data_IF_508847553003
#
_entry.id   IF_508847553003
#
_cell.length_a   1.000
_cell.length_b   1.000
_cell.length_c   1.000
_cell.angle_alpha   90.00
_cell.angle_beta   90.00
_cell.angle_gamma   90.00
#
_symmetry.space_group_name_H-M   'P 1'
#
loop_
_entity.id
_entity.type
_entity.pdbx_description
1 polymer ?
#
# COMPACT_ATOMS: atom_id res chain seq x y z
N UNK A 1 -4.35 -16.90 -32.80
CA UNK A 1 -2.89 -17.81 -32.56
C UNK A 1 -1.63 -16.26 -31.98
N UNK A 2 -1.35 -16.03 -31.12
CA UNK A 2 -1.07 -16.64 -29.36
C UNK A 2 -1.38 -15.90 -28.80
N UNK A 3 -2.01 -15.87 -27.63
CA UNK A 3 -1.64 -15.38 -26.70
C UNK A 3 -0.79 -15.52 -25.50
N UNK A 4 0.45 -15.45 -25.25
CA UNK A 4 1.10 -16.34 -23.71
C UNK A 4 0.34 -15.34 -22.62
N UNK A 5 -0.18 -16.32 -22.08
CA UNK A 5 -0.14 -16.11 -20.42
C UNK A 5 0.50 -17.33 -19.86
N UNK A 6 1.51 -16.85 -18.75
CA UNK A 6 2.25 -18.12 -17.42
C UNK A 6 1.17 -18.40 -16.67
N UNK A 7 1.21 -20.12 -17.08
CA UNK A 7 0.35 -20.91 -16.38
C UNK A 7 1.31 -21.75 -16.11
N UNK A 8 1.51 -22.33 -14.54
CA UNK A 8 1.62 -23.10 -13.83
C UNK A 8 0.67 -24.63 -14.35
N UNK A 9 0.88 -25.24 -14.44
CA UNK A 9 -0.46 -26.55 -14.79
C UNK A 9 -0.45 -27.91 -14.32
N UNK A 10 -1.27 -28.66 -13.23
CA UNK A 10 -0.98 -29.77 -12.87
C UNK A 10 -2.51 -30.65 -13.05
N UNK A 11 -3.00 -31.86 -14.00
CA UNK A 11 -3.59 -32.12 -13.90
C UNK A 11 -4.20 -33.63 -13.54
N UNK A 12 -5.27 -33.70 -13.12
CA UNK A 12 -5.52 -34.93 -12.08
C UNK A 12 -7.29 -35.19 -13.20
N UNK A 13 -7.01 -36.56 -13.33
CA UNK A 13 -7.63 -37.43 -13.67
C UNK A 13 -8.99 -38.04 -12.65
N UNK A 14 -10.01 -37.75 -12.28
CA UNK A 14 -10.91 -38.49 -11.10
C UNK A 14 -12.20 -37.86 -11.48
N UNK A 15 -13.58 -38.88 -10.93
CA UNK A 15 -14.80 -38.09 -10.89
C UNK A 15 -15.19 -37.86 -9.28
N UNK A 16 -15.74 -36.87 -9.63
CA UNK A 16 -15.92 -35.91 -8.42
C UNK A 16 -17.41 -35.68 -8.22
N UNK A 17 -18.25 -36.92 -8.98
CA UNK A 17 -19.72 -36.82 -9.33
C UNK A 17 -20.86 -37.63 -8.16
N UNK A 18 -19.78 -38.42 -7.49
CA UNK A 18 -20.48 -39.34 -6.21
C UNK A 18 -20.55 -38.73 -4.92
N UNK A 19 -19.72 -38.03 -4.32
CA UNK A 19 -19.49 -37.33 -2.60
C UNK A 19 -20.65 -36.23 -2.78
N UNK A 20 -21.38 -35.61 -4.12
CA UNK A 20 -22.34 -34.53 -3.72
C UNK A 20 -23.57 -35.07 -3.72
N UNK A 21 -24.15 -36.19 -4.25
CA UNK A 21 -25.19 -36.66 -4.18
C UNK A 21 -25.88 -37.48 -2.61
N UNK A 22 -24.89 -37.43 -1.45
CA UNK A 22 -25.32 -38.08 -0.51
C UNK A 22 -25.84 -36.67 0.71
N UNK A 23 -25.78 -35.76 0.50
CA UNK A 23 -25.65 -34.47 1.88
C UNK A 23 -26.95 -33.76 1.31
N UNK A 24 -28.22 -34.12 0.60
CA UNK A 24 -29.41 -33.55 -0.24
C UNK A 24 -30.77 -34.24 0.40
N UNK A 25 -30.84 -34.92 1.32
CA UNK A 25 -32.02 -35.62 1.97
C UNK A 25 -31.94 -35.50 3.40
N UNK A 26 -32.48 -34.65 4.23
CA UNK A 26 -33.25 -34.44 5.56
C UNK A 26 -33.47 -33.29 5.76
N UNK A 27 -34.64 -32.52 6.06
CA UNK A 27 -35.44 -32.08 7.21
C UNK A 27 -36.25 -30.90 6.64
N UNK A 28 -37.80 -31.07 7.20
CA UNK A 28 -38.76 -29.98 7.13
C UNK A 28 -38.76 -29.26 8.43
N UNK A 29 -38.71 -28.06 7.76
CA UNK A 29 -39.81 -27.08 8.73
C UNK A 29 -40.49 -27.36 9.79
N UNK A 30 -40.80 -26.01 11.03
CA UNK A 30 -40.87 -24.28 10.89
C UNK A 30 -40.42 -23.41 11.76
N UNK A 31 -40.37 -22.06 11.41
CA UNK A 31 -40.65 -21.14 11.92
C UNK A 31 -39.16 -20.26 12.95
N UNK A 32 -38.98 -19.27 13.52
CA UNK A 32 -39.78 -18.23 13.30
C UNK A 32 -39.23 -17.09 12.02
N UNK A 33 -39.56 -16.50 11.33
CA UNK A 33 -39.00 -15.91 10.31
C UNK A 33 -39.11 -14.32 10.31
N UNK A 34 -39.35 -13.84 11.56
CA UNK A 34 -39.50 -12.52 11.87
C UNK A 34 -38.07 -11.73 12.63
N UNK A 35 -37.29 -12.60 12.89
CA UNK A 35 -35.92 -12.11 14.00
C UNK A 35 -34.43 -12.73 13.24
N UNK A 36 -34.35 -13.52 12.29
CA UNK A 36 -33.14 -13.79 11.65
C UNK A 36 -32.86 -12.68 10.58
N UNK A 37 -33.35 -11.62 10.38
CA UNK A 37 -32.96 -11.17 9.01
C UNK A 37 -32.08 -9.41 9.52
N UNK A 38 -31.96 -9.88 10.77
CA UNK A 38 -31.34 -8.93 11.33
C UNK A 38 -30.09 -9.60 11.93
N UNK A 39 -29.88 -11.02 12.14
CA UNK A 39 -28.62 -11.50 12.33
C UNK A 39 -27.65 -12.18 11.00
N UNK A 40 -28.57 -12.00 10.00
CA UNK A 40 -27.87 -12.78 8.76
C UNK A 40 -26.54 -11.84 8.15
N UNK A 41 -27.13 -10.58 7.92
CA UNK A 41 -26.27 -8.98 7.96
C UNK A 41 -25.17 -8.71 9.26
N UNK A 42 -25.57 -9.69 10.46
CA UNK A 42 -24.60 -9.49 11.07
C UNK A 42 -23.96 -10.47 11.46
N UNK A 43 -23.37 -11.51 9.54
CA UNK A 43 -22.23 -12.30 9.76
C UNK A 43 -21.42 -11.58 10.35
N UNK A 44 -21.33 -11.93 11.75
CA UNK A 44 -20.02 -12.09 11.93
C UNK A 44 -18.78 -13.12 11.87
N UNK A 45 -18.18 -12.38 11.14
CA UNK A 45 -16.63 -13.73 10.42
C UNK A 45 -16.43 -14.33 11.07
N UNK A 46 -16.84 -15.90 10.94
CA UNK A 46 -16.90 -17.26 11.68
C UNK A 46 -15.43 -17.19 12.38
N UNK A 47 -15.79 -16.78 13.69
CA UNK A 47 -15.04 -17.14 14.94
C UNK A 47 -13.91 -18.11 14.69
N UNK A 48 -12.80 -17.56 13.62
CA UNK A 48 -11.61 -18.93 13.59
C UNK A 48 -11.20 -18.53 14.91
N UNK A 49 -10.60 -20.21 15.04
CA UNK A 49 -9.60 -20.35 16.31
C UNK A 49 -8.06 -19.82 16.20
N UNK A 50 -8.14 -19.18 17.69
CA UNK A 50 -6.43 -17.93 17.44
C UNK A 50 -5.11 -19.44 16.78
N UNK A 51 -4.47 -18.99 16.00
CA UNK A 51 -3.26 -19.90 15.80
C UNK A 51 -2.34 -19.21 16.35
N UNK A 52 -1.63 -20.19 16.93
CA UNK A 52 -0.10 -18.68 16.99
C UNK A 52 0.31 -18.38 15.89
N UNK A 53 1.11 -17.35 16.11
CA UNK A 53 1.12 -16.54 14.57
C UNK A 53 2.85 -16.89 14.40
N UNK A 54 3.14 -17.18 13.18
CA UNK A 54 4.11 -18.14 13.35
C UNK A 54 5.10 -17.26 12.66
N UNK A 55 6.49 -17.05 13.30
CA UNK A 55 7.03 -15.93 13.64
C UNK A 55 7.34 -15.60 11.78
N UNK A 56 7.38 -14.78 11.64
CA UNK A 56 7.68 -13.49 10.30
C UNK A 56 6.82 -13.65 9.47
N UNK A 57 5.68 -14.42 9.77
CA UNK A 57 4.75 -14.39 8.07
C UNK A 57 4.12 -13.11 8.13
N UNK A 58 4.21 -11.88 8.73
CA UNK A 58 3.67 -10.37 8.66
C UNK A 58 4.53 -10.07 7.49
N UNK A 59 5.59 -10.66 6.93
CA UNK A 59 6.49 -9.95 5.99
C UNK A 59 5.48 -10.25 4.64
N UNK A 60 4.71 -11.03 4.76
CA UNK A 60 3.67 -11.03 3.70
C UNK A 60 2.77 -9.92 3.66
N UNK A 61 2.41 -9.33 4.43
CA UNK A 61 1.59 -7.76 4.65
C UNK A 61 2.59 -6.80 4.40
N UNK A 62 3.67 -6.63 4.62
CA UNK A 62 4.69 -5.32 4.44
C UNK A 62 5.09 -5.73 3.07
N UNK A 63 5.08 -4.84 2.14
CA UNK A 63 5.60 -4.38 0.89
C UNK A 63 7.09 -4.03 1.22
N UNK A 64 8.01 -4.35 0.39
CA UNK A 64 9.38 -4.00 0.03
C UNK A 64 9.47 -2.62 -1.32
N UNK A 65 8.82 -1.55 -0.38
CA UNK A 65 9.39 -0.21 -0.61
C UNK A 65 10.62 0.73 -0.29
N UNK A 66 11.15 1.44 -0.89
CA UNK A 66 11.55 2.55 -0.60
C UNK A 66 11.73 2.80 0.86
N UNK A 67 12.83 3.01 1.52
CA UNK A 67 13.11 2.91 3.05
C UNK A 67 12.97 4.53 3.64
N UNK A 68 12.31 5.14 2.87
CA UNK A 68 12.46 6.57 3.24
C UNK A 68 11.48 7.19 4.03
N UNK A 69 11.73 8.43 4.60
CA UNK A 69 10.52 8.76 5.63
C UNK A 69 9.30 9.45 4.85
N UNK A 70 8.43 9.40 5.76
CA UNK A 70 6.94 10.13 5.20
C UNK A 70 7.25 11.44 4.27
N UNK A 71 7.83 12.50 5.00
CA UNK A 71 8.47 13.59 4.60
C UNK A 71 9.14 13.45 3.24
N UNK A 72 10.04 12.91 3.60
CA UNK A 72 10.81 12.62 1.39
C UNK A 72 9.96 11.92 0.95
N UNK A 73 9.41 10.94 1.05
CA UNK A 73 8.54 10.42 0.16
C UNK A 73 7.46 11.49 -0.17
N UNK A 74 6.70 12.68 0.70
CA UNK A 74 5.76 13.54 0.36
C UNK A 74 6.26 14.31 -0.94
N UNK A 75 7.61 14.78 -0.38
CA UNK A 75 8.08 15.94 -1.24
C UNK A 75 8.65 15.12 -2.64
N UNK A 76 9.35 14.31 -2.64
CA UNK A 76 9.45 13.56 -4.12
C UNK A 76 8.00 13.63 -4.73
N UNK A 77 7.08 12.90 -3.88
CA UNK A 77 5.10 12.78 -4.57
C UNK A 77 4.78 14.48 -5.37
N UNK A 78 5.50 15.30 -4.38
CA UNK A 78 4.85 16.80 -5.11
C UNK A 78 6.04 17.39 -6.22
N UNK A 79 7.05 16.98 -6.01
CA UNK A 79 8.18 17.62 -7.30
C UNK A 79 7.43 16.85 -8.71
N UNK A 80 7.67 15.21 -8.54
CA UNK A 80 6.43 14.76 -9.67
C UNK A 80 5.49 14.88 -10.01
N UNK A 81 4.74 15.72 -9.23
CA UNK A 81 3.23 15.79 -9.38
C UNK A 81 3.19 17.42 -10.04
N UNK A 82 4.10 18.06 -9.52
CA UNK A 82 4.35 19.37 -10.36
C UNK A 82 4.76 19.45 -12.26
N UNK A 83 6.22 18.30 -11.80
CA UNK A 83 6.68 18.30 -13.55
C UNK A 83 5.58 17.39 -14.38
N UNK A 84 4.60 16.79 -13.51
CA UNK A 84 3.27 16.57 -14.46
C UNK A 84 2.31 17.53 -15.16
N UNK A 85 2.33 18.42 -14.00
CA UNK A 85 0.93 19.33 -14.35
C UNK A 85 1.79 20.60 -15.55
N UNK A 86 3.39 20.78 -15.04
CA UNK A 86 3.81 21.84 -16.21
C UNK A 86 4.00 21.23 -17.53
N UNK A 87 4.14 19.86 -17.75
CA UNK A 87 4.09 19.14 -19.33
C UNK A 87 2.79 19.05 -19.25
N UNK A 88 1.98 18.67 -18.88
CA UNK A 88 0.17 18.70 -19.35
C UNK A 88 0.07 20.14 -19.55
N UNK A 89 0.27 21.31 -18.91
CA UNK A 89 -0.36 22.57 -19.23
C UNK A 89 0.86 23.02 -20.65
N UNK A 90 1.75 22.57 -20.94
CA UNK A 90 2.67 22.89 -22.11
C UNK A 90 1.61 22.59 -22.79
N UNK A 91 0.94 21.11 -22.95
CA UNK A 91 0.25 20.12 -24.14
C UNK A 91 -0.79 21.10 -24.56
N UNK A 92 -1.14 21.87 -23.88
CA UNK A 92 -2.47 22.59 -24.05
C UNK A 92 -2.78 23.68 -25.11
N UNK A 93 -3.60 24.09 -25.80
CA UNK A 93 -3.37 25.35 -26.86
C UNK A 93 -2.87 26.46 -25.96
N UNK A 94 -1.95 27.13 -26.92
CA UNK A 94 -1.21 28.31 -26.75
C UNK A 94 -1.81 29.39 -26.66
N UNK A 95 -3.30 29.67 -27.12
CA UNK A 95 -4.29 30.45 -26.40
C UNK A 95 -4.85 30.66 -25.45
N UNK A 96 -4.49 29.86 -24.50
CA UNK A 96 -4.84 29.28 -23.20
C UNK A 96 -4.04 30.85 -22.21
N UNK A 97 -4.72 31.53 -21.67
CA UNK A 97 -3.50 32.51 -20.83
C UNK A 97 -2.50 31.99 -19.97
N UNK A 98 -3.07 30.22 -19.21
CA UNK A 98 -1.71 30.26 -18.06
C UNK A 98 -0.72 29.19 -18.85
N UNK A 99 -1.07 28.80 -20.17
CA UNK A 99 -0.36 28.08 -21.50
C UNK A 99 0.59 29.36 -22.09
N UNK A 100 0.38 30.35 -22.32
CA UNK A 100 0.64 31.78 -23.05
C UNK A 100 1.89 32.56 -21.60
N UNK A 101 1.65 32.31 -20.77
CA UNK A 101 2.21 32.89 -19.68
C UNK A 101 3.34 31.52 -19.05
N UNK A 102 3.06 30.32 -19.19
CA UNK A 102 4.19 29.48 -18.47
C UNK A 102 5.06 29.78 -20.03
N UNK A 103 5.07 29.50 -21.18
CA UNK A 103 5.63 29.36 -22.54
C UNK A 103 6.58 30.33 -22.52
N UNK A 104 6.08 31.55 -22.09
CA UNK A 104 6.97 33.52 -21.93
C UNK A 104 8.44 33.07 -20.90
N UNK A 105 7.83 31.89 -20.03
CA UNK A 105 9.40 32.09 -18.82
C UNK A 105 10.06 31.17 -19.58
N UNK A 106 11.71 30.87 -19.02
CA UNK A 106 12.71 30.03 -19.06
C UNK A 106 11.84 29.20 -18.47
N UNK A 107 12.95 27.99 -19.08
CA UNK A 107 12.63 26.86 -18.32
C UNK A 107 12.74 26.25 -17.13
N UNK A 108 13.94 27.35 -16.61
CA UNK A 108 14.40 27.24 -15.05
C UNK A 108 13.46 28.16 -14.22
N UNK A 109 12.45 28.58 -14.98
CA UNK A 109 11.42 29.39 -14.29
C UNK A 109 10.09 28.93 -14.14
N UNK A 110 9.55 27.97 -15.00
CA UNK A 110 8.67 27.51 -15.14
C UNK A 110 8.46 26.52 -13.81
N UNK A 111 8.83 25.84 -13.14
CA UNK A 111 8.79 24.96 -11.83
C UNK A 111 8.50 25.49 -10.91
N UNK A 112 8.99 26.96 -10.52
CA UNK A 112 8.26 28.20 -9.70
C UNK A 112 7.16 28.83 -9.86
N UNK A 113 6.48 28.73 -11.02
CA UNK A 113 5.15 29.35 -11.35
C UNK A 113 4.14 28.07 -11.00
N UNK A 114 4.43 26.93 -11.25
CA UNK A 114 3.54 25.58 -11.50
C UNK A 114 3.33 25.45 -10.12
N UNK A 115 4.64 25.50 -9.06
CA UNK A 115 4.43 25.62 -7.61
C UNK A 115 3.86 26.83 -6.79
N UNK A 116 3.90 27.73 -7.05
CA UNK A 116 3.01 28.98 -6.47
C UNK A 116 1.35 28.26 -7.05
N UNK A 117 1.02 28.32 -8.09
CA UNK A 117 0.10 27.60 -8.34
C UNK A 117 -0.95 26.27 -7.80
N UNK A 118 -0.01 25.32 -8.39
CA UNK A 118 -0.50 23.95 -7.17
C UNK A 118 0.26 23.53 -5.91
N UNK A 119 1.12 24.42 -5.38
CA UNK A 119 2.15 24.10 -4.07
C UNK A 119 0.85 24.37 -2.98
N UNK A 120 0.11 24.89 -2.60
CA UNK A 120 -1.32 24.54 -1.65
C UNK A 120 -1.98 23.02 -1.58
N UNK A 121 -1.82 22.31 -2.63
CA UNK A 121 -2.47 21.27 -2.86
C UNK A 121 -1.87 20.28 -2.22
N UNK A 122 -2.46 19.30 -1.77
CA UNK A 122 -1.67 18.17 -1.59
C UNK A 122 -1.18 17.13 -2.73
N UNK A 123 0.04 16.33 -2.60
CA UNK A 123 0.49 16.30 -3.99
C UNK A 123 -0.29 14.64 -4.54
N UNK A 124 -1.08 13.53 -3.67
CA UNK A 124 -1.94 12.70 -4.09
C UNK A 124 -3.51 13.65 -4.40
N UNK A 125 -4.08 14.62 -4.65
CA UNK A 125 -4.97 15.33 -5.05
C UNK A 125 -4.35 16.38 -6.55
N UNK A 126 -3.23 16.44 -6.69
CA UNK A 126 -2.73 17.18 -7.82
C UNK A 126 -2.23 15.76 -8.64
N UNK A 127 -2.11 14.90 -8.73
CA UNK A 127 -2.38 13.63 -9.13
C UNK A 127 -3.20 13.02 -9.52
N UNK A 128 -4.58 13.06 -8.52
CA UNK A 128 -5.69 12.47 -8.54
C UNK A 128 -6.44 13.52 -9.98
N UNK A 129 -6.33 14.55 -9.86
CA UNK A 129 -6.69 15.61 -10.69
C UNK A 129 -6.26 15.77 -12.16
N UNK A 130 -4.84 15.48 -12.30
CA UNK A 130 -3.95 15.23 -13.09
C UNK A 130 -4.78 14.35 -14.28
N UNK A 131 -4.57 13.00 -13.29
CA UNK A 131 -5.08 11.45 -14.22
C UNK A 131 -6.38 11.88 -14.96
N UNK A 132 -7.44 12.78 -14.25
CA UNK A 132 -8.74 12.37 -14.44
C UNK A 132 -8.83 14.12 -15.59
N UNK A 133 -8.31 14.31 -15.51
CA UNK A 133 -8.25 15.82 -16.54
C UNK A 133 -7.52 14.92 -18.02
N UNK A 134 -6.16 14.45 -17.91
CA UNK A 134 -5.39 13.83 -18.92
C UNK A 134 -6.27 12.78 -19.45
N UNK A 135 -7.09 12.06 -18.92
CA UNK A 135 -7.97 10.95 -19.43
C UNK A 135 -8.88 11.53 -20.27
N UNK A 136 -9.62 13.23 -20.21
CA UNK A 136 -10.35 13.62 -20.80
C UNK A 136 -9.84 14.26 -22.16
N UNK A 137 -8.32 15.01 -21.86
CA UNK A 137 -7.52 15.23 -23.03
C UNK A 137 -6.85 14.68 -23.95
N UNK A 138 -7.09 12.98 -23.40
CA UNK A 138 -6.26 12.49 -24.33
C UNK A 138 -7.61 11.73 -25.10
N UNK A 139 -8.73 11.64 -24.34
CA UNK A 139 -10.03 11.37 -25.22
C UNK A 139 -10.11 12.29 -26.69
N UNK A 140 -10.32 13.63 -25.95
CA UNK A 140 -10.47 14.62 -27.20
C UNK A 140 -9.40 14.61 -28.35
N UNK A 141 -8.29 14.30 -27.90
CA UNK A 141 -7.06 14.40 -29.00
C UNK A 141 -7.50 13.34 -29.45
N UNK A 142 -8.00 11.93 -29.57
CA UNK A 142 -8.58 10.78 -30.25
C UNK A 142 -9.70 11.45 -30.95
N UNK A 143 -10.50 12.16 -30.95
CA UNK A 143 -11.09 12.47 -31.69
C UNK A 143 -10.79 14.28 -32.69
N UNK A 144 -9.53 14.40 -32.53
CA UNK A 144 -8.72 15.74 -32.55
C UNK A 144 -9.65 16.78 -32.45
N UNK A 145 -10.07 17.04 -31.40
CA UNK A 145 -11.14 18.00 -30.52
C UNK A 145 -9.62 18.94 -30.09
N UNK A 146 -9.68 20.13 -29.69
CA UNK A 146 -8.94 20.86 -29.42
C UNK A 146 -9.40 21.28 -28.03
N UNK A 147 -8.51 20.75 -26.77
CA UNK A 147 -8.99 21.06 -25.29
C UNK A 147 -9.16 22.48 -24.93
N UNK A 148 -10.22 22.85 -24.33
CA UNK A 148 -11.05 21.81 -23.29
C UNK A 148 -12.32 21.27 -24.10
N UNK A 149 -12.55 21.12 -25.52
CA UNK A 149 -13.67 20.92 -26.32
C UNK A 149 -15.30 21.92 -25.56
N UNK A 150 -16.03 21.04 -26.28
CA UNK A 150 -17.39 21.44 -26.01
C UNK A 150 -18.13 21.11 -24.71
N UNK A 151 -19.17 21.39 -24.48
CA UNK A 151 -20.07 21.14 -23.33
C UNK A 151 -20.78 19.20 -23.68
N UNK A 152 -20.65 19.02 -25.43
CA UNK A 152 -21.07 17.85 -26.20
C UNK A 152 -20.28 16.76 -25.47
N UNK A 153 -18.72 17.67 -26.29
CA UNK A 153 -17.24 16.57 -26.46
C UNK A 153 -17.04 16.03 -24.86
N UNK A 154 -17.15 16.75 -23.43
CA UNK A 154 -17.33 16.16 -22.27
C UNK A 154 -18.54 15.63 -21.84
N UNK A 155 -19.77 15.48 -22.42
CA UNK A 155 -20.82 15.32 -21.82
C UNK A 155 -20.41 13.77 -23.16
N UNK A 156 -20.05 13.50 -23.80
CA UNK A 156 -19.65 11.86 -24.81
C UNK A 156 -18.23 11.27 -24.02
N UNK A 157 -17.33 11.95 -23.61
CA UNK A 157 -16.28 11.66 -22.55
C UNK A 157 -17.28 10.75 -21.35
N UNK A 158 -18.24 11.25 -20.57
CA UNK A 158 -18.69 10.73 -19.69
C UNK A 158 -19.76 9.89 -19.70
N UNK A 159 -20.51 9.68 -21.08
CA UNK A 159 -20.68 8.55 -21.21
C UNK A 159 -20.12 7.22 -21.72
N UNK A 160 -18.87 7.62 -22.31
CA UNK A 160 -18.17 6.88 -23.04
C UNK A 160 -17.54 6.15 -21.57
N UNK A 161 -17.36 6.54 -20.18
CA UNK A 161 -16.67 6.14 -19.10
C UNK A 161 -18.01 5.16 -18.82
N UNK A 162 -18.85 5.55 -18.49
CA UNK A 162 -20.08 4.69 -18.49
C UNK A 162 -20.13 3.72 -19.17
N UNK A 163 -19.98 3.69 -20.43
CA UNK A 163 -20.23 2.49 -21.47
C UNK A 163 -19.15 1.71 -21.18
N UNK A 164 -18.18 2.31 -20.60
CA UNK A 164 -16.91 1.40 -20.21
C UNK A 164 -16.98 0.44 -18.37
N UNK A 165 -18.08 0.80 -17.82
CA UNK A 165 -18.27 0.47 -16.52
C UNK A 165 -17.92 1.06 -15.72
N UNK A 166 -17.39 2.44 -15.99
CA UNK A 166 -16.41 2.77 -14.80
C UNK A 166 -17.80 3.72 -13.83
N UNK A 167 -17.17 3.23 -12.98
CA UNK A 167 -18.22 3.92 -11.15
C UNK A 167 -17.97 5.39 -11.92
N UNK A 168 -19.55 5.75 -10.99
CA UNK A 168 -19.88 7.04 -10.64
C UNK A 168 -19.04 8.35 -10.53
N UNK A 169 -18.53 7.36 -9.54
CA UNK A 169 -16.72 8.28 -8.79
C UNK A 169 -15.95 8.76 -9.66
N UNK A 170 -15.56 7.75 -10.60
CA UNK A 170 -14.80 8.02 -11.58
C UNK A 170 -14.79 9.59 -12.55
N UNK A 171 -16.52 9.29 -13.10
CA UNK A 171 -16.77 10.84 -13.75
C UNK A 171 -17.01 11.80 -12.48
N UNK A 172 -17.39 11.64 -11.69
CA UNK A 172 -17.34 12.75 -10.79
C UNK A 172 -15.75 12.90 -10.52
N UNK A 173 -14.91 12.52 -10.45
CA UNK A 173 -13.66 12.55 -10.60
C UNK A 173 -13.22 13.44 -11.89
N UNK A 174 -13.83 13.71 -12.95
CA UNK A 174 -13.54 13.92 -14.45
C UNK A 174 -14.00 15.78 -13.78
N UNK A 175 -15.68 15.98 -13.55
CA UNK A 175 -16.46 16.82 -12.89
C UNK A 175 -15.45 17.84 -11.68
N UNK A 176 -14.64 17.20 -10.67
CA UNK A 176 -13.98 18.01 -9.82
C UNK A 176 -12.73 17.85 -10.81
N UNK A 177 -12.21 17.78 -11.31
CA UNK A 177 -10.74 17.81 -11.92
C UNK A 177 -10.89 19.09 -13.03
N UNK A 178 -12.30 19.22 -13.78
CA UNK A 178 -12.69 20.41 -14.65
C UNK A 178 -12.72 21.59 -13.64
N UNK A 179 -13.26 21.52 -12.45
CA UNK A 179 -13.44 22.27 -11.33
C UNK A 179 -12.25 23.11 -10.72
N UNK A 180 -11.30 22.06 -10.94
CA UNK A 180 -9.85 21.98 -10.28
C UNK A 180 -9.01 23.03 -11.61
N UNK A 181 -9.09 22.52 -12.85
CA UNK A 181 -8.70 23.37 -13.76
C UNK A 181 -9.44 25.00 -13.68
N UNK A 182 -10.55 25.23 -13.14
CA UNK A 182 -11.17 26.10 -13.31
C UNK A 182 -10.95 27.66 -12.06
N UNK A 183 -10.50 27.02 -10.93
CA UNK A 183 -10.59 27.66 -10.01
C UNK A 183 -9.40 27.18 -9.11
N UNK A 184 -8.14 26.71 -9.60
CA UNK A 184 -7.02 26.31 -9.41
C UNK A 184 -6.17 26.84 -9.92
N UNK A 185 -6.28 26.48 -11.27
CA UNK A 185 -5.57 27.12 -12.74
C UNK A 185 -5.88 28.15 -13.03
N UNK A 186 -6.71 28.64 -12.76
CA UNK A 186 -7.59 29.90 -13.52
C UNK A 186 -8.09 29.78 -15.18
N UNK A 187 -8.38 28.21 -15.40
CA UNK A 187 -8.80 28.03 -16.82
C UNK A 187 -10.42 28.17 -17.05
N UNK A 188 -10.34 29.78 -17.76
CA UNK A 188 -11.85 30.16 -17.24
C UNK A 188 -12.91 29.22 -18.73
N UNK A 189 -12.46 28.35 -19.58
CA UNK A 189 -12.80 28.33 -20.70
C UNK A 189 -13.76 27.13 -20.57
N UNK A 190 -13.24 26.31 -18.98
CA UNK A 190 -13.96 24.85 -18.53
C UNK A 190 -15.14 25.23 -17.93
N UNK A 191 -15.55 26.40 -18.01
CA UNK A 191 -16.94 27.23 -16.87
C UNK A 191 -17.68 26.70 -17.49
N UNK A 192 -18.35 26.42 -18.84
CA UNK A 192 -19.66 26.00 -19.50
C UNK A 192 -19.42 24.43 -19.24
N UNK A 193 -18.47 23.42 -19.28
CA UNK A 193 -18.19 22.27 -19.01
C UNK A 193 -18.82 21.82 -17.58
N UNK A 194 -18.21 22.69 -16.71
CA UNK A 194 -18.60 22.53 -15.26
C UNK A 194 -19.62 23.00 -14.46
N UNK A 195 -20.48 23.85 -15.33
CA UNK A 195 -22.08 24.43 -14.81
C UNK A 195 -22.90 23.06 -15.68
N UNK A 196 -22.34 22.45 -16.73
CA UNK A 196 -23.57 21.96 -17.27
C UNK A 196 -24.10 20.74 -16.63
N UNK A 197 -25.63 20.94 -16.42
CA UNK A 197 -26.88 19.89 -15.56
C UNK A 197 -26.82 18.55 -16.03
N UNK A 198 -26.30 18.55 -17.41
CA UNK A 198 -26.42 16.98 -18.14
C UNK A 198 -24.72 16.17 -17.56
N UNK A 199 -24.01 17.17 -17.43
CA UNK A 199 -22.58 16.33 -17.20
C UNK A 199 -22.71 15.80 -15.34
N UNK A 200 -23.24 16.89 -15.16
CA UNK A 200 -23.75 16.68 -13.51
C UNK A 200 -24.61 15.74 -13.31
N UNK A 201 -25.87 14.94 -14.15
CA UNK A 201 -27.14 14.27 -13.79
C UNK A 201 -25.95 12.74 -14.53
N UNK A 202 -24.99 12.66 -15.39
CA UNK A 202 -24.40 11.57 -15.76
C UNK A 202 -23.36 11.23 -14.29
N UNK A 203 -22.68 11.89 -14.02
CA UNK A 203 -21.68 11.65 -12.94
C UNK A 203 -22.77 11.27 -11.39
N UNK A 204 -23.75 11.50 -11.34
CA UNK A 204 -24.81 11.06 -10.60
C UNK A 204 -25.57 10.12 -10.76
N UNK A 205 -25.57 9.05 -12.00
CA UNK A 205 -25.89 8.24 -12.06
C UNK A 205 -25.14 6.97 -11.33
N UNK A 206 -25.78 6.71 -9.48
CA UNK A 206 -25.01 5.75 -9.31
C UNK A 206 -25.69 4.49 -9.65
N UNK A 207 -24.91 3.56 -9.90
CA UNK A 207 -25.06 1.80 -9.92
C UNK A 207 -25.58 1.82 -8.42
N UNK A 208 -27.17 0.71 -8.84
CA UNK A 208 -27.29 0.85 -7.24
C UNK A 208 -26.77 0.10 -6.14
N UNK A 209 -25.74 -0.59 -7.06
CA UNK A 209 -24.71 -1.27 -6.10
C UNK A 209 -24.14 -0.88 -4.07
N UNK A 210 -25.37 -1.71 -3.33
CA UNK A 210 -24.42 -1.72 -1.64
C UNK A 210 -23.16 -1.28 -1.49
N UNK A 211 -22.51 -0.32 -1.41
CA UNK A 211 -21.18 0.00 -1.13
C UNK A 211 -21.18 -0.97 0.39
N UNK A 212 -20.06 -2.05 -0.33
CA UNK A 212 -19.43 -2.81 0.46
C UNK A 212 -18.49 -1.68 1.75
N UNK A 213 -18.82 -1.45 2.58
CA UNK A 213 -17.83 -0.96 3.76
C UNK A 213 -17.57 -1.90 4.80
N UNK A 214 -16.11 -1.94 4.85
CA UNK A 214 -16.26 -2.65 5.49
C UNK A 214 -16.47 -2.44 7.22
N UNK A 215 -16.26 -3.92 8.15
CA UNK A 215 -16.98 -3.94 9.29
C UNK A 215 -15.99 -3.28 10.32
N UNK A 216 -17.02 -2.23 10.88
CA UNK A 216 -16.29 -1.46 12.39
C UNK A 216 -15.61 -2.73 12.69
N UNK A 217 -14.71 -2.73 14.10
CA UNK A 217 -13.53 -3.79 14.85
C UNK A 217 -14.56 -3.67 15.82
N UNK A 218 -14.90 -5.61 16.34
CA UNK A 218 -15.83 -5.87 17.45
C UNK A 218 -14.85 -5.95 18.38
N UNK A 219 -15.18 -6.19 19.82
CA UNK A 219 -14.92 -6.11 20.54
C UNK A 219 -13.68 -7.49 20.83
N UNK A 220 -14.39 -8.18 20.28
CA UNK A 220 -13.38 -9.73 20.32
C UNK A 220 -12.18 -9.49 19.57
N UNK A 221 -12.23 -8.53 18.56
CA UNK A 221 -11.03 -8.17 17.36
C UNK A 221 -10.41 -7.09 18.61
N UNK A 222 -10.65 -6.25 19.23
CA UNK A 222 -10.01 -5.73 19.56
C UNK A 222 -9.25 -6.55 21.13
N UNK A 223 -10.31 -7.37 21.94
CA UNK A 223 -9.03 -8.41 22.31
C UNK A 223 -7.99 -9.16 22.29
N UNK A 224 -8.59 -9.34 20.55
CA UNK A 224 -7.16 -10.32 20.00
C UNK A 224 -6.19 -9.10 20.12
N UNK A 225 -5.97 -7.95 19.05
CA UNK A 225 -5.31 -7.17 19.32
C UNK A 225 -4.32 -7.08 20.74
N UNK A 226 -4.95 -6.68 21.86
CA UNK A 226 -4.60 -6.54 23.15
C UNK A 226 -3.81 -8.11 23.21
N UNK A 227 -4.77 -9.33 23.53
CA UNK A 227 -3.97 -10.82 23.41
C UNK A 227 -2.78 -10.77 22.65
N UNK A 228 -2.11 -9.74 21.09
CA UNK A 228 -0.99 -10.21 20.25
C UNK A 228 -0.21 -8.83 20.76
N UNK A 229 -0.84 -8.02 21.53
CA UNK A 229 0.32 -6.90 22.00
C UNK A 229 1.19 -7.20 23.25
N UNK A 230 -0.06 -8.27 23.82
CA UNK A 230 0.42 -9.07 25.35
C UNK A 230 1.13 -10.16 25.19
N UNK A 231 1.57 -10.86 24.52
CA UNK A 231 1.65 -12.20 24.11
C UNK A 231 2.52 -12.71 22.87
N UNK A 232 2.49 -12.06 22.10
CA UNK A 232 2.82 -12.50 20.63
C UNK A 232 4.64 -12.35 20.50
N UNK A 233 5.14 -13.72 20.06
CA UNK A 233 6.74 -13.41 20.30
C UNK A 233 7.28 -12.85 19.24
N UNK A 234 6.42 -12.21 18.50
CA UNK A 234 7.34 -11.16 17.69
C UNK A 234 7.20 -10.13 17.84
N UNK A 235 7.85 -8.96 18.53
CA UNK A 235 8.06 -7.63 19.25
C UNK A 235 7.13 -6.65 17.48
N UNK A 236 7.31 -7.26 16.08
CA UNK A 236 6.35 -6.42 15.86
C UNK A 236 5.15 -6.77 15.48
N UNK A 237 4.56 -8.01 16.00
CA UNK A 237 3.63 -7.99 15.89
C UNK A 237 2.76 -7.00 17.22
N UNK A 238 3.13 -7.19 18.25
CA UNK A 238 3.39 -6.36 19.85
C UNK A 238 3.19 -4.84 19.11
N UNK A 239 4.16 -4.24 18.41
CA UNK A 239 4.28 -2.62 18.14
C UNK A 239 3.19 -2.66 17.39
N UNK A 240 2.85 -3.46 16.58
CA UNK A 240 1.68 -3.38 15.39
C UNK A 240 0.24 -3.44 15.95
N UNK A 241 0.37 -4.17 16.76
CA UNK A 241 -1.38 -4.52 18.07
C UNK A 241 -1.20 -2.99 18.74
N UNK A 242 -0.42 -2.78 19.43
CA UNK A 242 -0.44 -1.55 20.11
C UNK A 242 -0.99 -0.31 19.27
N UNK A 243 -0.33 -0.13 18.13
CA UNK A 243 -0.49 1.68 16.87
C UNK A 243 -1.79 1.17 16.54
N UNK A 244 -2.33 -0.22 16.00
CA UNK A 244 -3.73 -0.28 15.34
C UNK A 244 -4.90 -0.37 16.75
N UNK A 245 -4.18 -0.24 17.70
CA UNK A 245 -5.65 -0.21 19.41
C UNK A 245 -5.00 1.33 19.16
N UNK A 246 -4.02 2.57 19.50
CA UNK A 246 -3.98 3.73 19.30
C UNK A 246 -4.97 4.11 18.16
N UNK A 247 -4.75 3.94 17.10
CA UNK A 247 -5.27 4.28 15.71
C UNK A 247 -6.83 4.15 16.34
N UNK A 248 -7.37 3.01 16.87
CA UNK A 248 -8.86 2.74 16.84
C UNK A 248 -9.38 3.46 18.24
N UNK A 249 -8.41 3.65 19.62
CA UNK A 249 -9.03 4.20 20.81
C UNK A 249 -8.95 6.24 20.23
N UNK A 250 -7.92 6.20 19.54
CA UNK A 250 -7.64 7.89 18.96
C UNK A 250 -7.99 8.26 17.84
N UNK A 251 -9.11 7.29 17.91
CA UNK A 251 -10.31 8.02 16.52
C UNK A 251 -9.34 8.48 15.15
N UNK A 252 -8.33 7.67 14.98
CA UNK A 252 -7.37 8.81 14.02
C UNK A 252 -7.90 7.59 12.88
N UNK A 253 -7.26 8.41 11.58
CA UNK A 253 -7.20 7.77 10.30
C UNK A 253 -5.33 7.52 10.31
N UNK A 254 -5.32 5.58 9.62
CA UNK A 254 -3.93 5.40 9.77
C UNK A 254 -2.89 6.50 9.30
N UNK A 255 -3.15 6.89 7.88
CA UNK A 255 -1.82 7.80 7.40
C UNK A 255 -1.53 9.00 8.14
N UNK A 256 -3.06 9.50 9.04
CA UNK A 256 -2.71 10.40 9.76
C UNK A 256 -2.17 10.34 11.12
N UNK A 257 -2.22 9.05 11.89
CA UNK A 257 -1.36 8.77 13.16
C UNK A 257 0.06 8.71 12.71
N UNK A 258 0.51 7.92 11.44
CA UNK A 258 1.79 7.75 10.84
C UNK A 258 2.61 9.10 10.13
N UNK A 259 1.74 10.14 10.33
CA UNK A 259 2.37 11.38 10.60
C UNK A 259 2.37 12.42 11.74
N UNK A 260 2.57 11.42 13.04
CA UNK A 260 2.00 11.91 14.07
C UNK A 260 3.95 12.52 14.28
N UNK A 261 4.30 13.57 14.78
CA UNK A 261 5.80 14.45 14.98
C UNK A 261 5.97 14.24 16.85
N UNK A 262 4.75 14.18 17.64
CA UNK A 262 4.88 14.18 18.78
C UNK A 262 3.96 13.26 19.65
N UNK A 263 4.79 11.67 20.44
CA UNK A 263 3.68 12.13 21.00
C UNK A 263 4.27 11.82 22.74
N UNK A 264 3.15 11.95 23.44
CA UNK A 264 2.78 12.64 24.81
C UNK A 264 2.40 11.42 25.25
N UNK A 265 3.37 10.37 26.34
CA UNK A 265 2.96 9.50 27.27
C UNK A 265 2.42 10.43 28.52
N UNK A 266 1.21 10.46 28.74
CA UNK A 266 0.47 11.25 29.89
C UNK A 266 0.21 10.30 31.05
N UNK A 267 0.62 10.57 32.14
CA UNK A 267 0.70 9.72 33.24
C UNK A 267 -0.35 10.84 34.70
N UNK A 268 -1.15 9.57 35.39
CA UNK A 268 -1.96 10.23 36.49
C UNK A 268 -1.25 10.62 37.97
N UNK A 269 -1.63 11.08 38.61
CA UNK A 269 -1.27 11.18 40.03
C UNK A 269 -0.46 10.16 40.91
N UNK A 270 -0.51 8.94 39.96
CA UNK A 270 -0.29 7.91 40.40
C UNK A 270 0.81 7.10 40.03
N UNK A 271 1.43 7.89 38.75
CA UNK A 271 2.65 7.40 38.14
C UNK A 271 2.53 6.53 37.10
N UNK A 272 0.71 5.92 36.94
CA UNK A 272 0.33 5.38 36.14
C UNK A 272 -0.03 5.74 34.46
N UNK A 273 0.34 5.19 33.50
CA UNK A 273 -0.07 5.84 32.15
C UNK A 273 -1.66 6.10 31.66
N UNK A 274 -2.03 7.05 31.87
CA UNK A 274 -3.41 7.46 31.43
C UNK A 274 -4.23 7.60 30.61
N UNK A 275 -3.48 8.83 29.36
CA UNK A 275 -3.43 9.09 28.27
C UNK A 275 -2.34 8.84 27.13
N UNK A 276 -2.16 8.68 25.80
CA UNK A 276 -1.23 8.71 24.99
C UNK A 276 -2.27 9.66 23.64
N UNK A 277 -1.51 10.88 23.71
CA UNK A 277 -1.57 12.22 23.00
C UNK A 277 -0.73 11.77 21.78
N UNK A 278 -1.26 12.05 20.75
CA UNK A 278 -0.11 12.52 19.94
C UNK A 278 -0.46 13.64 18.69
N UNK A 279 0.11 14.39 18.11
CA UNK A 279 0.08 15.25 17.73
C UNK A 279 0.53 14.99 16.05
N UNK A 280 -0.12 15.83 15.39
CA UNK A 280 0.06 16.00 13.65
C UNK A 280 -0.08 17.78 13.21
N UNK A 281 0.52 17.98 12.40
CA UNK A 281 1.18 19.46 11.59
C UNK A 281 0.47 19.26 10.26
N UNK A 282 0.90 17.50 9.63
CA UNK A 282 0.03 17.39 8.05
C UNK A 282 -0.74 16.84 7.96
N UNK A 283 -1.99 17.21 8.30
CA UNK A 283 -3.10 16.43 7.94
C UNK A 283 -3.92 17.35 6.85
N UNK A 284 -5.14 16.51 6.33
CA UNK A 284 -5.66 16.86 5.02
C UNK A 284 -6.48 18.53 5.21
N UNK A 285 -7.10 18.37 6.17
CA UNK A 285 -8.17 19.55 6.70
C UNK A 285 -6.32 20.56 6.88
N UNK A 286 -5.75 20.78 7.44
CA UNK A 286 -4.76 21.67 7.81
C UNK A 286 -4.88 23.33 7.36
N UNK A 287 -5.44 23.30 6.08
CA UNK A 287 -5.74 24.47 5.00
C UNK A 287 -6.85 25.19 5.46
N UNK A 288 -8.19 24.35 5.80
CA UNK A 288 -9.54 24.72 6.56
C UNK A 288 -8.98 26.18 7.78
N UNK A 289 -9.65 27.11 7.36
CA UNK A 289 -9.96 28.07 8.62
C UNK A 289 -10.01 27.73 9.74
N UNK A 290 -10.43 26.87 10.18
CA UNK A 290 -10.75 26.10 11.83
C UNK A 290 -9.28 25.57 12.42
N UNK A 291 -8.48 25.06 11.23
CA UNK A 291 -7.37 24.49 11.85
C UNK A 291 -5.98 25.23 11.43
N UNK A 292 -5.81 26.17 11.01
CA UNK A 292 -4.56 27.13 10.22
C UNK A 292 -4.03 27.56 11.78
N UNK A 293 -2.71 26.76 11.55
CA UNK A 293 -1.92 27.00 12.94
C UNK A 293 -1.91 26.36 14.14
N UNK A 294 -3.46 25.05 14.13
CA UNK A 294 -3.05 24.29 15.35
C UNK A 294 -2.93 22.83 14.79
N UNK A 295 -2.36 22.29 15.71
CA UNK A 295 -1.74 20.32 15.41
C UNK A 295 -3.55 19.82 15.48
N UNK A 296 -3.59 18.91 14.43
CA UNK A 296 -4.43 17.87 15.25
C UNK A 296 -3.90 16.58 16.51
N UNK A 297 -5.09 17.07 17.36
CA UNK A 297 -4.57 16.13 18.55
C UNK A 297 -5.46 14.80 18.44
N UNK A 298 -4.75 13.60 18.67
CA UNK A 298 -5.35 12.25 19.13
C UNK A 298 -4.86 11.78 20.45
N UNK A 299 -6.09 11.44 20.98
CA UNK A 299 -6.09 11.22 22.43
C UNK A 299 -6.64 9.65 22.48
N UNK A 300 -6.02 9.31 23.28
CA UNK A 300 -6.52 7.55 23.28
C UNK A 300 -6.37 6.89 24.76
N UNK A 301 -7.01 6.96 25.44
CA UNK A 301 -7.26 5.90 26.82
C UNK A 301 -6.00 4.66 26.80
N UNK A 302 -5.37 5.15 27.97
CA UNK A 302 -4.36 4.24 28.09
C UNK A 302 -4.93 2.90 28.39
N UNK A 303 -6.15 2.55 29.05
CA UNK A 303 -7.10 1.81 29.53
C UNK A 303 -8.15 1.70 28.23
N UNK A 304 -8.31 0.11 27.99
CA UNK A 304 -9.60 0.25 26.47
C UNK A 304 -10.08 -0.43 27.51
N UNK A 305 -11.02 -1.62 26.70
CA UNK A 305 -12.05 -2.51 26.94
C UNK A 305 -11.92 -4.01 27.93
N UNK A 306 -10.76 -3.33 28.48
CA UNK A 306 -9.80 -4.77 29.32
C UNK A 306 -9.76 -3.87 30.09
N UNK A 307 -8.97 -4.05 31.69
CA UNK A 307 -8.38 -4.02 33.08
C UNK A 307 -7.02 -4.41 32.58
N UNK A 308 -6.71 -3.83 31.34
CA UNK A 308 -4.77 -3.81 31.28
C UNK A 308 -4.33 -2.57 30.75
N UNK A 309 -3.40 -1.81 31.02
CA UNK A 309 -2.97 -0.72 30.71
C UNK A 309 -2.36 -1.20 29.63
N UNK A 310 -3.12 -1.10 28.02
CA UNK A 310 -2.33 -1.51 27.03
C UNK A 310 -1.83 -0.11 26.42
N UNK A 311 -1.65 0.79 26.66
CA UNK A 311 -0.90 2.12 26.64
C UNK A 311 0.52 1.93 27.13
N UNK A 312 0.70 1.40 28.37
CA UNK A 312 2.10 1.06 29.12
C UNK A 312 2.76 -0.41 28.31
N UNK A 313 1.95 -1.18 28.29
CA UNK A 313 2.07 -2.45 27.43
C UNK A 313 2.84 -2.25 25.57
N UNK A 314 1.98 -1.36 25.41
CA UNK A 314 2.66 -0.17 23.46
C UNK A 314 3.96 0.40 23.75
N UNK A 315 3.85 1.19 25.01
CA UNK A 315 5.36 1.71 25.42
C UNK A 315 6.73 0.75 25.15
N UNK A 316 6.17 0.02 26.23
CA UNK A 316 7.50 -0.74 26.47
C UNK A 316 7.68 -1.93 25.48
N UNK A 317 6.93 -2.17 24.56
CA UNK A 317 6.70 -2.94 23.08
C UNK A 317 7.62 -2.34 22.17
N UNK A 318 7.36 -1.42 22.63
CA UNK A 318 8.37 0.08 21.08
C UNK A 318 9.96 0.19 21.75
N UNK A 319 9.90 0.27 23.48
CA UNK A 319 11.43 0.12 23.38
C UNK A 319 11.93 -0.84 23.42
N UNK A 320 11.43 -1.89 23.70
CA UNK A 320 11.83 -3.54 23.83
C UNK A 320 12.34 -3.93 22.05
N UNK A 321 11.67 -3.09 20.79
CA UNK A 321 11.85 -3.40 19.86
C UNK A 321 13.14 -1.98 19.04
N UNK A 322 13.31 -0.83 20.58
CA UNK A 322 14.16 0.10 20.14
C UNK A 322 13.94 1.24 18.79
N UNK A 323 12.90 1.27 19.16
CA UNK A 323 12.23 2.31 18.49
C UNK A 323 12.07 3.65 19.31
N UNK A 324 12.38 4.95 18.03
CA UNK A 324 12.77 6.40 18.48
C UNK A 324 11.28 7.03 18.94
N UNK A 325 11.02 7.67 19.74
CA UNK A 325 9.94 8.43 19.74
C UNK A 325 9.85 9.56 17.98
N UNK A 326 8.67 9.84 17.35
CA UNK A 326 8.46 10.65 16.40
C UNK A 326 9.17 11.99 16.33
N UNK A 327 9.37 12.45 17.35
CA UNK A 327 10.07 13.95 17.81
C UNK A 327 11.61 13.59 17.21
N UNK A 328 12.17 12.54 17.93
CA UNK A 328 13.82 12.13 17.59
C UNK A 328 14.02 11.66 16.44
N UNK A 329 12.97 11.55 15.57
CA UNK A 329 13.13 10.81 14.20
C UNK A 329 12.66 9.64 13.95
N UNK A 330 12.24 8.79 14.53
CA UNK A 330 11.22 7.96 15.05
C UNK A 330 10.25 7.99 13.78
N UNK A 331 9.78 6.59 13.11
CA UNK A 331 8.72 6.45 13.06
C UNK A 331 7.66 6.14 14.05
N UNK A 332 6.20 6.55 13.46
CA UNK A 332 5.22 5.75 14.56
C UNK A 332 4.92 3.95 14.86
N UNK A 333 4.56 3.56 12.90
CA UNK A 333 4.75 2.31 12.85
C UNK A 333 5.71 2.32 11.99
N UNK A 334 7.21 1.57 12.08
CA UNK A 334 7.68 1.40 10.68
C UNK A 334 7.37 0.16 9.86
N UNK A 335 7.87 0.60 8.61
CA UNK A 335 7.66 -0.93 7.98
C UNK A 335 9.20 -1.23 8.29
N UNK A 336 9.21 -2.76 8.57
CA UNK A 336 11.06 -3.47 8.26
C UNK A 336 11.37 -3.22 7.03
N UNK A 337 12.70 -3.19 6.85
CA UNK A 337 13.23 -3.56 6.13
C UNK A 337 13.75 -4.84 5.29
N UNK A 338 14.19 -5.88 4.50
CA UNK A 338 14.71 -7.23 4.30
C UNK A 338 15.28 -8.03 5.55
N UNK A 339 16.33 -6.64 5.93
CA UNK A 339 17.08 -7.47 7.40
C UNK A 339 16.49 -7.43 8.88
N UNK A 340 14.88 -7.24 8.68
CA UNK A 340 14.51 -6.84 9.68
C UNK A 340 14.60 -5.71 10.51
N UNK A 341 15.59 -4.53 10.05
CA UNK A 341 15.83 -3.38 10.69
C UNK A 341 14.56 -2.05 10.74
N UNK A 342 14.92 -1.59 12.16
CA UNK A 342 13.67 -0.53 11.68
C UNK A 342 14.14 0.23 10.77
N UNK A 343 13.27 0.72 9.64
CA UNK A 343 13.48 2.24 8.74
C UNK A 343 12.62 3.72 9.03
N UNK A 344 12.70 4.44 8.30
CA UNK A 344 12.20 5.73 8.76
C UNK A 344 11.00 5.79 7.70
N UNK A 345 10.98 5.08 7.31
CA UNK A 345 9.57 4.60 6.94
C UNK A 345 8.73 4.16 7.58
N UNK A 346 7.54 4.76 7.55
CA UNK A 346 5.89 4.64 7.83
C UNK A 346 5.21 3.53 7.34
N UNK A 347 4.48 2.60 7.65
CA UNK A 347 3.98 1.56 7.24
C UNK A 347 2.47 2.30 6.81
N UNK A 348 2.37 1.78 5.51
CA UNK A 348 1.45 2.27 4.58
C UNK A 348 -0.13 1.61 4.70
N UNK A 349 -1.21 2.72 4.37
CA UNK A 349 -2.52 2.24 5.19
C UNK A 349 -2.91 0.55 4.24
N UNK A 350 -2.54 0.30 3.16
CA UNK A 350 -2.60 -1.01 2.27
C UNK A 350 -1.58 -2.19 3.44
N UNK A 351 -0.79 -2.17 3.88
CA UNK A 351 0.16 -2.94 4.42
C UNK A 351 -0.47 -3.12 5.64
N UNK A 352 -0.77 -2.07 6.24
CA UNK A 352 -1.03 -2.10 7.55
C UNK A 352 -3.13 -2.66 7.72
N UNK A 353 -3.75 -2.89 6.58
CA UNK A 353 -5.17 -3.21 6.42
C UNK A 353 -5.03 -4.97 6.48
N UNK A 354 -3.83 -4.96 5.63
CA UNK A 354 -3.88 -6.65 5.10
C UNK A 354 -2.71 -7.37 6.68
N UNK A 355 -1.95 -6.94 7.41
CA UNK A 355 -1.57 -6.84 8.43
C UNK A 355 -2.10 -7.29 9.83
N UNK A 356 -3.45 -5.79 9.51
CA UNK A 356 -3.89 -6.28 10.53
C UNK A 356 -5.44 -7.43 10.45
N UNK A 357 -5.38 -7.44 8.93
CA UNK A 357 -6.70 -8.85 9.13
C UNK A 357 -5.89 -10.56 9.42
N UNK A 358 -4.37 -10.36 9.10
CA UNK A 358 -3.11 -11.51 9.40
C UNK A 358 -3.30 -11.15 10.89
N UNK A 359 -3.49 -10.46 11.49
CA UNK A 359 -3.34 -10.60 13.12
C UNK A 359 -4.51 -10.75 13.69
N UNK A 360 -6.00 -10.46 13.24
CA UNK A 360 -7.11 -10.45 13.68
C UNK A 360 -7.64 -12.15 13.16
N UNK A 361 -7.56 -12.80 11.96
CA UNK A 361 -8.23 -13.80 11.72
C UNK A 361 -7.22 -15.10 11.05
N UNK A 362 -5.85 -14.31 11.17
CA UNK A 362 -4.47 -15.90 10.19
C UNK A 362 -4.87 -15.31 8.96
N UNK A 363 -4.31 -16.11 8.12
CA UNK A 363 -4.58 -16.34 6.75
C UNK A 363 -5.59 -16.77 6.49
N UNK A 364 -6.10 -16.75 4.90
CA UNK A 364 -7.42 -17.05 4.56
C UNK A 364 -7.07 -18.82 3.85
N UNK A 365 -7.87 -19.48 4.33
CA UNK A 365 -7.51 -20.86 3.77
C UNK A 365 -6.83 -21.30 2.34
N UNK A 366 -7.10 -20.47 1.47
CA UNK A 366 -6.43 -19.95 0.02
C UNK A 366 -5.16 -19.58 0.07
N UNK A 367 -5.21 -18.17 1.04
CA UNK A 367 -3.57 -17.44 1.58
C UNK A 367 -3.08 -18.88 1.80
N UNK A 368 -3.25 -19.46 2.65
CA UNK A 368 -2.60 -20.53 4.04
C UNK A 368 -2.05 -21.59 2.87
N UNK A 369 -2.79 -22.23 1.88
CA UNK A 369 -2.21 -22.88 1.33
C UNK A 369 -1.32 -22.00 -0.32
N UNK A 370 -1.56 -20.97 -0.45
CA UNK A 370 -0.39 -20.79 -1.29
C UNK A 370 0.76 -20.14 -0.41
N UNK A 371 0.60 -19.94 0.81
CA UNK A 371 1.49 -19.26 1.78
C UNK A 371 2.09 -20.82 2.15
N UNK A 372 2.02 -22.08 2.57
CA UNK A 372 2.25 -23.32 2.81
C UNK A 372 3.06 -23.73 1.16
N UNK A 373 2.49 -23.53 0.21
CA UNK A 373 3.83 -23.97 -0.73
C UNK A 373 4.29 -22.88 -1.43
N UNK A 374 4.55 -21.39 -1.17
CA UNK A 374 5.55 -20.87 -1.22
C UNK A 374 6.59 -20.93 -0.21
N UNK A 375 6.53 -21.58 1.21
CA UNK A 375 7.35 -21.51 2.18
C UNK A 375 7.96 -23.25 1.78
N UNK A 376 7.53 -24.16 1.29
CA UNK A 376 7.92 -25.31 1.10
C UNK A 376 9.28 -25.26 -0.22
N UNK A 377 8.64 -24.48 -1.18
CA UNK A 377 9.60 -23.91 -2.04
C UNK A 377 10.92 -23.21 -1.02
N UNK A 378 10.59 -22.40 -0.40
CA UNK A 378 11.73 -21.49 0.63
C UNK A 378 12.39 -22.50 1.01
N UNK A 379 11.79 -23.52 1.83
CA UNK A 379 12.91 -24.55 2.69
C UNK A 379 13.36 -25.33 1.77
N UNK A 380 12.78 -25.59 0.19
CA UNK A 380 13.58 -26.85 -0.67
C UNK A 380 14.74 -25.81 -1.23
N UNK A 381 14.69 -24.37 -1.08
CA UNK A 381 15.84 -23.98 -1.66
C UNK A 381 16.92 -23.42 -0.52
N UNK A 382 16.51 -23.59 0.64
CA UNK A 382 17.42 -23.66 1.79
C UNK A 382 18.08 -24.97 1.76
N UNK A 383 17.67 -26.31 1.30
CA UNK A 383 18.15 -27.87 1.43
C UNK A 383 18.64 -27.92 -0.18
N UNK A 384 18.53 -27.01 -0.85
CA UNK A 384 19.24 -27.06 -2.32
C UNK A 384 20.37 -25.99 -1.88
N UNK A 385 20.48 -25.11 -1.21
CA UNK A 385 22.22 -24.34 -1.20
C UNK A 385 22.73 -24.94 0.33
N UNK A 386 22.24 -25.98 0.54
CA UNK A 386 23.33 -26.75 2.19
C UNK A 386 24.29 -28.06 1.09
N UNK A 387 23.08 -28.20 0.13
CA UNK A 387 23.82 -29.94 -0.55
C UNK A 387 25.17 -29.10 -1.50
N UNK A 388 24.31 -27.77 -1.92
CA UNK A 388 25.92 -27.19 -2.71
C UNK A 388 27.38 -26.87 -1.54
N UNK A 389 26.48 -26.12 -0.88
CA UNK A 389 27.78 -26.07 0.46
C UNK A 389 28.66 -27.46 0.43
N UNK A 390 28.08 -28.56 1.17
CA UNK A 390 28.46 -29.85 0.85
C UNK A 390 29.23 -30.21 0.00
N UNK A 391 28.71 -29.96 -1.24
CA UNK A 391 29.68 -30.25 -2.16
C UNK A 391 30.70 -29.59 -3.03
N UNK A 392 30.82 -28.17 -2.31
CA UNK A 392 31.57 -27.23 -3.07
C UNK A 392 31.39 -26.62 -4.22
N UNK A 393 29.74 -26.52 -4.48
CA UNK A 393 29.29 -26.56 -5.87
C UNK A 393 29.24 -24.94 -5.92
N UNK A 394 29.25 -24.38 -7.49
CA UNK A 394 29.41 -22.79 -7.88
C UNK A 394 27.88 -23.19 -7.67
N UNK A 395 27.22 -21.59 -6.97
CA UNK A 395 26.19 -20.81 -7.17
C UNK A 395 25.80 -19.74 -7.68
N UNK A 396 24.73 -19.83 -7.97
CA UNK A 396 24.04 -18.17 -7.59
C UNK A 396 22.29 -18.52 -8.06
N UNK A 397 22.34 -17.55 -7.29
CA UNK A 397 20.36 -17.63 -6.93
C UNK A 397 20.48 -16.03 -7.84
N UNK A 398 19.44 -15.80 -8.57
CA UNK A 398 18.65 -14.63 -9.57
C UNK A 398 17.23 -14.34 -8.43
N UNK A 399 16.95 -13.23 -8.28
CA UNK A 399 15.75 -13.30 -8.01
C UNK A 399 15.88 -10.79 -7.64
N UNK A 400 14.83 -10.37 -7.82
CA UNK A 400 14.60 -9.28 -7.83
C UNK A 400 15.72 -8.51 -6.47
N UNK A 401 16.10 -7.77 -6.73
CA UNK A 401 17.07 -7.10 -5.03
C UNK A 401 15.84 -6.84 -4.14
N UNK A 402 14.57 -6.40 -4.54
CA UNK A 402 13.47 -6.28 -3.59
C UNK A 402 12.73 -7.02 -3.19
N UNK A 403 13.01 -8.47 -3.50
CA UNK A 403 12.21 -9.53 -3.46
C UNK A 403 11.88 -9.95 -2.05
N UNK A 404 11.05 -10.28 -0.67
CA UNK A 404 11.16 -11.06 0.11
C UNK A 404 11.98 -12.35 0.25
N UNK A 405 12.04 -13.23 -0.85
CA UNK A 405 12.76 -14.22 -0.69
C UNK A 405 14.34 -13.76 0.17
N UNK A 406 15.31 -12.73 0.06
CA UNK A 406 16.26 -12.83 0.64
C UNK A 406 16.57 -12.65 2.08
N UNK A 407 15.31 -11.79 2.53
CA UNK A 407 15.02 -11.76 4.21
C UNK A 407 14.79 -13.47 4.59
N UNK A 408 13.77 -14.08 3.60
CA UNK A 408 13.38 -15.34 4.23
C UNK A 408 14.21 -16.49 4.37
N UNK A 409 14.98 -16.63 2.87
CA UNK A 409 15.94 -17.51 3.65
C UNK A 409 17.06 -17.58 4.46
N UNK A 410 17.41 -15.65 4.20
CA UNK A 410 18.39 -15.16 5.74
C UNK A 410 18.00 -16.05 6.97
N UNK A 411 16.71 -15.59 7.05
CA UNK A 411 15.66 -16.19 8.30
C UNK A 411 15.71 -17.88 8.37
N UNK A 412 15.39 -18.57 7.10
CA UNK A 412 15.40 -19.91 7.20
C UNK A 412 16.77 -20.43 7.04
N UNK A 413 17.89 -20.07 6.77
CA UNK A 413 19.65 -20.21 7.27
C UNK A 413 20.19 -20.01 8.15
N UNK A 414 19.73 -19.10 9.40
CA UNK A 414 19.83 -19.13 10.53
C UNK A 414 18.91 -20.32 11.34
N UNK A 415 17.51 -20.66 11.13
CA UNK A 415 16.80 -21.33 11.81
C UNK A 415 17.62 -23.08 11.21
N UNK A 416 17.83 -23.09 10.42
CA UNK A 416 18.78 -24.46 9.46
C UNK A 416 20.18 -24.74 11.03
N UNK A 417 20.48 -23.94 11.51
CA UNK A 417 20.92 -24.41 12.93
C UNK A 417 22.91 -25.26 12.61
N UNK A 418 22.88 -24.47 11.58
CA UNK A 418 24.32 -24.96 10.98
C UNK A 418 25.73 -23.80 10.99
N UNK A 419 26.09 -23.73 11.92
CA UNK A 419 27.30 -22.57 12.05
C UNK A 419 28.34 -22.05 10.26
N UNK A 420 28.83 -23.38 10.12
CA UNK A 420 29.65 -22.94 8.91
C UNK A 420 28.78 -22.75 7.71
N UNK A 421 27.56 -23.26 7.75
CA UNK A 421 26.59 -23.19 6.23
C UNK A 421 25.82 -21.74 6.61
N UNK A 422 25.48 -21.59 7.71
CA UNK A 422 25.30 -20.07 7.94
C UNK A 422 26.44 -19.06 7.32
N UNK A 423 27.28 -18.96 7.94
CA UNK A 423 28.75 -18.44 8.07
C UNK A 423 28.49 -18.19 6.19
N UNK A 424 28.91 -19.46 5.56
CA UNK A 424 28.89 -19.44 3.89
C UNK A 424 28.14 -19.16 3.34
N UNK A 425 26.78 -18.95 3.32
CA UNK A 425 25.88 -18.05 2.97
C UNK A 425 26.28 -16.61 3.24
N UNK A 426 26.27 -16.30 4.61
CA UNK A 426 26.33 -15.01 4.84
C UNK A 426 27.66 -14.31 4.03
N UNK A 427 28.31 -15.09 3.77
CA UNK A 427 29.71 -14.57 2.76
C UNK A 427 29.59 -14.55 1.48
N UNK A 428 28.40 -15.30 0.83
CA UNK A 428 28.44 -14.84 -0.50
C UNK A 428 28.05 -13.22 -0.83
N UNK A 429 28.48 -12.88 -2.09
CA UNK A 429 29.05 -11.69 -2.74
C UNK A 429 27.79 -11.18 -3.31
N UNK A 430 26.74 -10.01 -2.80
CA UNK A 430 25.62 -9.94 -3.98
C UNK A 430 26.82 -8.74 -5.09
N UNK A 431 25.73 -9.33 -6.14
CA UNK A 431 25.84 -8.88 -7.21
C UNK A 431 25.24 -8.02 -8.10
N UNK A 432 24.74 -7.32 -7.91
CA UNK A 432 23.02 -6.14 -8.83
C UNK A 432 23.62 -5.95 -9.80
N UNK A 433 22.71 -6.10 -11.22
CA UNK A 433 22.49 -6.18 -12.40
C UNK A 433 21.59 -5.25 -12.73
N UNK A 434 22.04 -4.16 -12.81
CA UNK A 434 20.86 -3.18 -13.51
C UNK A 434 20.24 -3.54 -14.70
N UNK A 435 18.99 -4.19 -15.23
CA UNK A 435 18.22 -4.46 -15.93
C UNK A 435 17.90 -3.28 -16.43
N UNK A 436 18.65 -2.66 -17.75
CA UNK A 436 18.35 -1.18 -18.50
C UNK A 436 17.67 -1.44 -19.90
N UNK A 437 16.85 -0.68 -19.90
CA UNK A 437 16.05 -0.70 -21.71
C UNK A 437 14.76 -1.00 -21.52
N UNK A 438 13.83 -0.43 -21.84
CA UNK A 438 12.35 0.10 -21.81
C UNK A 438 10.89 -0.45 -21.01
N UNK A 439 10.64 0.56 -21.47
CA UNK A 439 8.94 0.35 -20.74
C UNK A 439 8.20 0.57 -19.52
N UNK A 440 9.47 0.87 -18.61
CA UNK A 440 8.92 1.03 -17.17
C UNK A 440 9.88 1.88 -15.87
N UNK A 441 9.37 3.11 -15.62
CA UNK A 441 9.87 3.67 -14.50
C UNK A 441 10.00 2.98 -13.08
N UNK A 442 10.07 1.83 -13.50
CA UNK A 442 10.29 0.69 -11.95
C UNK A 442 11.93 0.47 -12.03
N UNK A 443 12.86 0.47 -11.35
CA UNK A 443 14.15 -0.21 -10.66
C UNK A 443 13.53 -1.30 -10.86
N UNK A 444 14.25 -1.95 -11.94
CA UNK A 444 14.08 -3.89 -12.12
C UNK A 444 15.55 -4.28 -11.51
N UNK A 445 16.64 -4.22 -10.43
CA UNK A 445 17.88 -4.23 -10.30
C UNK A 445 17.51 -5.56 -9.67
N UNK A 446 18.34 -6.72 -10.19
CA UNK A 446 18.72 -8.21 -9.78
C UNK A 446 19.76 -8.48 -9.11
N UNK A 447 19.89 -8.69 -7.77
CA UNK A 447 21.06 -9.02 -6.89
C UNK A 447 21.17 -10.98 -7.80
N UNK A 448 22.95 -10.91 -7.73
CA UNK A 448 23.09 -12.33 -7.63
C UNK A 448 24.17 -12.59 -6.17
N UNK A 449 24.16 -13.44 -5.22
CA UNK A 449 24.82 -13.73 -4.16
C UNK A 449 25.52 -14.98 -4.96
N UNK A 450 26.93 -14.99 -5.20
CA UNK A 450 27.75 -15.57 -5.95
C UNK A 450 29.28 -15.93 -5.02
N UNK A 451 30.06 -16.97 -5.33
CA UNK A 451 30.98 -17.20 -4.58
C UNK A 451 32.48 -16.92 -5.75
N UNK A 452 33.41 -16.31 -5.09
CA UNK A 452 34.76 -15.23 -5.36
C UNK A 452 35.37 -16.34 -6.54
N UNK A 453 35.32 -17.04 -6.41
CA UNK A 453 35.69 -18.15 -7.67
C UNK A 453 35.03 -18.53 -9.37
N UNK A 454 34.05 -17.81 -8.81
CA UNK A 454 33.23 -17.43 -10.17
C UNK A 454 33.88 -16.13 -10.76
N UNK A 455 34.79 -15.80 -10.77
CA UNK A 455 35.52 -14.65 -11.20
C UNK A 455 36.21 -15.39 -12.24
N UNK A 456 36.49 -16.54 -12.90
CA UNK A 456 37.43 -17.16 -13.77
C UNK A 456 36.46 -17.27 -14.71
N UNK A 457 34.62 -17.67 -14.78
CA UNK A 457 34.11 -17.45 -16.37
C UNK A 457 33.92 -16.56 -17.08
N UNK A 458 34.15 -15.21 -16.48
CA UNK A 458 34.05 -13.62 -17.11
C UNK A 458 35.42 -13.19 -18.17
N UNK A 459 36.02 -14.00 -18.55
CA UNK A 459 37.00 -13.68 -19.26
C UNK A 459 36.69 -13.81 -20.91
N UNK A 460 35.87 -14.84 -21.20
CA UNK A 460 34.91 -14.61 -22.17
C UNK A 460 33.78 -14.99 -22.83
N UNK A 461 33.23 -13.73 -22.49
CA UNK A 461 31.64 -13.48 -23.01
C UNK A 461 32.07 -11.87 -23.07
N UNK A 462 33.07 -11.58 -24.11
CA UNK A 462 32.74 -10.16 -24.91
C UNK A 462 32.18 -10.04 -26.21
N UNK A 463 31.09 -9.31 -26.12
CA UNK A 463 30.18 -8.53 -27.42
C UNK A 463 30.43 -9.66 -28.67
N UNK A 464 29.14 -10.60 -28.72
CA UNK A 464 28.44 -10.32 -29.76
C UNK A 464 26.98 -9.67 -29.66
N UNK A 465 27.30 -8.70 -30.28
CA UNK A 465 26.04 -7.93 -30.60
C UNK A 465 24.79 -9.51 -31.76
N UNK A 466 23.62 -8.68 -31.40
CA UNK A 466 22.76 -9.64 -32.17
C UNK A 466 22.07 -10.53 -31.72
N UNK A 467 20.89 -10.04 -30.84
CA UNK A 467 19.88 -11.68 -30.98
C UNK A 467 18.95 -10.77 -31.46
N UNK A 468 18.29 -11.59 -32.60
CA UNK A 468 16.94 -10.79 -33.09
C UNK A 468 15.79 -12.03 -32.56
N UNK A 469 14.49 -11.58 -32.53
CA UNK A 469 13.50 -12.55 -31.96
C UNK A 469 13.01 -13.22 -30.51
#
# INVERSE_FOLDING_TARGET
>A
AGGMSASSRIEFVGDVSSIVRAAHQRLEVPGPRAYCWILERLTLKPERPWLPLVGSSFLQAVKNRDPVSWRAKREKEMEEALELWEAFMLSWPSHLAVVSQLASLSESARPRMVRDLLGHKAPSTLLKRYRALRGYFDYLSGFRVSFPGSESDCYGYLCHLQDKGKAASARKGVLEALAFARFVIGLVEVGNLNESRRCHGNAKVVSNRDREQASALKVSELQRLRHALEHDPSLWNRVFSGCSLMCTYGRSRWEDLMRTDRILWDYDSEGNLAFIECSVDIHKTRNAKQFKGTLLPFVAPALGVVDVNLGALWLQARKDLGLKDPRDGGAMMPAPDSDMQITDRSLESDEAGAWLRYVLYGLRPFEAEQVAAANAVYRACVRILFRAYETGALISIENPVRSWLWPLLACLVKAFDHAAFTDWFFALTDYDFDACVFGSRRAKAASLPAYKRAQLLRAEVRASAQHQH
#
